data_IF_667457498824
#
_entry.id   IF_667457498824
#
_cell.length_a   1.000
_cell.length_b   1.000
_cell.length_c   1.000
_cell.angle_alpha   90.00
_cell.angle_beta   90.00
_cell.angle_gamma   90.00
#
_symmetry.space_group_name_H-M   'P 1'
#
loop_
_entity.id
_entity.type
_entity.pdbx_description
1 polymer ?
#
# COMPACT_ATOMS: atom_id res chain seq x y z
N UNK A 1 -7.98 -24.92 1.50
CA UNK A 1 -7.74 -23.38 3.08
C UNK A 1 -9.43 -23.35 2.89
N UNK A 2 -9.74 -23.29 3.97
CA UNK A 2 -11.31 -23.84 4.01
C UNK A 2 -11.84 -22.16 4.20
N UNK A 3 -12.92 -21.48 4.03
CA UNK A 3 -13.76 -20.37 4.42
C UNK A 3 -13.78 -19.99 5.36
N UNK A 4 -13.48 -20.65 6.54
CA UNK A 4 -13.22 -20.65 8.03
C UNK A 4 -12.08 -19.56 8.40
N UNK A 5 -11.14 -20.36 7.66
CA UNK A 5 -9.51 -19.54 8.03
C UNK A 5 -9.43 -17.70 7.23
N UNK A 6 -10.28 -17.61 6.25
CA UNK A 6 -10.80 -16.59 5.21
C UNK A 6 -11.36 -15.52 6.44
N UNK A 7 -12.14 -15.90 6.77
CA UNK A 7 -13.11 -15.32 7.77
C UNK A 7 -12.53 -14.78 8.88
N UNK A 8 -11.74 -15.77 9.66
CA UNK A 8 -10.80 -15.71 10.61
C UNK A 8 -9.92 -14.31 10.55
N UNK A 9 -9.04 -14.28 9.52
CA UNK A 9 -8.27 -13.28 9.06
C UNK A 9 -9.07 -12.24 8.53
N UNK A 10 -10.15 -12.33 8.03
CA UNK A 10 -10.31 -10.94 7.69
C UNK A 10 -10.80 -10.35 9.20
N UNK A 11 -11.92 -11.13 10.12
CA UNK A 11 -12.08 -10.28 11.53
C UNK A 11 -10.99 -9.90 12.43
N UNK A 12 -10.06 -11.01 12.19
CA UNK A 12 -8.70 -10.34 13.18
C UNK A 12 -8.02 -8.62 12.61
N UNK A 13 -8.04 -8.81 11.02
CA UNK A 13 -7.77 -7.44 10.65
C UNK A 13 -8.73 -6.08 10.84
N UNK A 14 -9.98 -6.58 10.88
CA UNK A 14 -11.08 -5.91 11.44
C UNK A 14 -10.99 -5.64 13.28
N UNK A 15 -10.49 -6.29 13.67
CA UNK A 15 -10.55 -6.30 15.00
C UNK A 15 -8.86 -5.04 15.80
N UNK A 16 -7.81 -5.39 14.76
CA UNK A 16 -6.70 -4.66 15.05
C UNK A 16 -7.48 -3.34 14.43
N UNK A 17 -8.32 -2.93 13.40
CA UNK A 17 -8.84 -1.52 12.63
C UNK A 17 -9.72 -0.38 14.10
N UNK A 18 -10.39 -1.82 14.72
CA UNK A 18 -10.77 -1.08 15.57
C UNK A 18 -10.48 -0.58 17.24
N UNK A 19 -9.26 -1.28 17.18
CA UNK A 19 -8.98 -1.31 18.73
C UNK A 19 -7.91 -0.22 18.52
N UNK A 20 -7.56 0.37 17.67
CA UNK A 20 -6.64 2.06 16.85
C UNK A 20 -7.49 2.54 17.70
N UNK A 21 -8.75 3.14 17.77
CA UNK A 21 -9.70 3.83 17.39
C UNK A 21 -9.95 4.38 19.55
N UNK A 22 -9.16 4.17 20.47
CA UNK A 22 -9.18 4.27 21.66
C UNK A 22 -8.01 4.81 22.42
N UNK A 23 -6.85 4.87 21.24
CA UNK A 23 -5.52 5.91 22.12
C UNK A 23 -5.81 7.00 21.80
N UNK A 24 -6.17 8.08 21.74
CA UNK A 24 -6.39 9.22 21.57
C UNK A 24 -4.36 9.89 21.88
N UNK A 25 -3.80 9.77 21.08
CA UNK A 25 -2.16 10.14 21.19
C UNK A 25 -2.67 11.65 20.14
N UNK A 26 -1.94 12.86 20.90
CA UNK A 26 -2.02 13.92 19.60
C UNK A 26 -0.88 13.31 18.65
N UNK A 27 -1.53 13.08 17.38
CA UNK A 27 -0.53 12.10 16.55
C UNK A 27 0.30 13.82 15.94
N UNK A 28 1.52 13.47 15.64
CA UNK A 28 2.37 14.69 14.90
C UNK A 28 2.16 14.55 13.55
N UNK A 29 2.09 15.27 12.21
CA UNK A 29 1.81 15.42 11.14
C UNK A 29 4.11 15.31 10.57
N UNK A 30 3.86 14.20 9.75
CA UNK A 30 5.40 13.82 9.22
C UNK A 30 5.69 12.69 8.62
N UNK A 31 6.44 12.01 8.25
CA UNK A 31 6.48 10.95 7.24
C UNK A 31 7.02 9.62 8.46
N UNK A 32 7.38 9.81 9.54
CA UNK A 32 7.26 8.21 10.48
C UNK A 32 6.23 7.79 10.65
N UNK A 33 6.40 6.08 11.30
CA UNK A 33 5.34 5.48 11.33
C UNK A 33 4.32 5.55 11.81
N UNK A 34 4.13 5.95 13.06
CA UNK A 34 3.40 6.85 14.37
C UNK A 34 3.17 8.46 13.94
N UNK A 35 3.17 8.78 12.61
CA UNK A 35 2.77 10.42 12.09
C UNK A 35 2.12 10.45 11.23
N UNK A 36 0.62 11.63 11.40
CA UNK A 36 -0.09 11.07 10.00
C UNK A 36 0.64 12.66 8.67
N UNK A 37 0.47 11.36 7.61
CA UNK A 37 0.68 11.93 6.62
C UNK A 37 -0.28 12.86 5.98
N UNK A 38 0.13 14.07 6.46
CA UNK A 38 -1.06 15.24 5.81
C UNK A 38 -0.03 16.37 5.24
N UNK A 39 -0.58 17.65 4.27
CA UNK A 39 -0.18 18.52 3.70
C UNK A 39 1.25 19.07 4.10
N UNK A 40 1.34 18.96 5.59
CA UNK A 40 2.63 19.86 6.07
C UNK A 40 3.62 18.38 6.21
N UNK A 41 3.20 17.17 6.55
CA UNK A 41 3.91 16.16 6.44
C UNK A 41 5.00 16.38 4.67
N UNK A 42 3.87 16.28 4.35
CA UNK A 42 4.15 16.03 2.44
C UNK A 42 5.05 17.22 2.11
N UNK A 43 5.34 18.43 2.67
CA UNK A 43 6.14 19.38 2.24
C UNK A 43 7.20 19.55 3.11
N UNK A 44 7.15 18.63 4.21
CA UNK A 44 8.70 18.49 5.05
C UNK A 44 9.64 17.16 3.92
N UNK A 45 8.66 16.56 3.72
CA UNK A 45 9.34 15.72 2.82
C UNK A 45 10.74 15.84 2.27
N UNK A 46 11.97 15.16 2.45
CA UNK A 46 13.60 15.63 1.81
C UNK A 46 13.04 15.08 0.26
N UNK A 47 14.03 15.71 -0.61
CA UNK A 47 13.62 16.44 -1.85
C UNK A 47 13.18 14.69 -2.54
N UNK A 48 14.30 13.31 -2.84
CA UNK A 48 14.15 13.01 -3.06
C UNK A 48 13.39 11.78 -2.64
N UNK A 49 12.43 11.71 -1.61
CA UNK A 49 11.11 11.43 -1.73
C UNK A 49 10.15 11.78 -2.20
N UNK A 50 10.07 12.93 -2.52
CA UNK A 50 8.93 13.41 -3.43
C UNK A 50 9.05 13.04 -4.67
N UNK A 51 10.38 13.13 -5.20
CA UNK A 51 10.51 12.65 -6.57
C UNK A 51 10.20 10.53 -6.46
N UNK A 52 10.34 9.87 -5.42
CA UNK A 52 10.02 8.87 -5.67
C UNK A 52 8.25 8.79 -5.43
N UNK A 53 8.20 9.38 -4.25
CA UNK A 53 6.48 9.33 -4.61
C UNK A 53 5.89 9.69 -6.22
N UNK A 54 6.26 11.00 -6.58
CA UNK A 54 6.16 10.67 -8.40
C UNK A 54 6.13 9.45 -9.18
N UNK A 55 7.61 8.64 -8.95
CA UNK A 55 7.68 7.41 -9.42
C UNK A 55 6.65 6.53 -9.17
N UNK A 56 6.46 6.42 -7.82
CA UNK A 56 5.15 5.34 -7.82
C UNK A 56 4.27 5.53 -7.73
N UNK A 57 3.44 7.05 -7.99
CA UNK A 57 2.38 7.07 -8.44
C UNK A 57 2.16 7.07 -10.42
N UNK A 58 3.02 7.80 -11.17
CA UNK A 58 2.55 7.60 -12.66
C UNK A 58 3.11 5.88 -12.74
N UNK A 59 4.02 5.44 -11.82
CA UNK A 59 4.22 3.65 -12.17
C UNK A 59 2.54 3.07 -12.35
N UNK A 60 2.02 3.63 -11.39
CA UNK A 60 0.85 2.51 -11.21
C UNK A 60 -0.29 3.11 -12.13
N UNK A 61 -0.32 4.54 -11.94
CA UNK A 61 -1.24 5.08 -13.01
C UNK A 61 -0.80 4.55 -14.57
N UNK A 62 0.12 4.34 -15.00
CA UNK A 62 0.63 3.49 -15.99
C UNK A 62 -0.43 2.29 -16.47
N UNK A 63 -0.51 1.93 -15.31
CA UNK A 63 -0.92 0.54 -15.35
C UNK A 63 -2.84 0.23 -15.98
N UNK A 64 -3.62 1.71 -15.78
CA UNK A 64 -4.44 1.78 -16.58
C UNK A 64 -4.69 1.63 -18.04
N UNK A 65 -3.96 1.79 -18.31
CA UNK A 65 -3.33 1.24 -20.18
C UNK A 65 -3.44 -0.09 -20.09
N UNK A 66 -3.06 -1.23 -19.43
CA UNK A 66 -3.22 -2.30 -19.49
C UNK A 66 -3.94 -2.95 -18.89
N UNK A 67 -4.83 -2.86 -17.73
CA UNK A 67 -5.80 -3.26 -17.58
C UNK A 67 -7.02 -4.09 -17.86
N UNK A 68 -7.26 -3.73 -19.17
CA UNK A 68 -8.68 -4.15 -20.50
C UNK A 68 -7.55 -5.49 -20.70
N UNK A 69 -6.49 -5.89 -20.58
CA UNK A 69 -6.07 -6.70 -21.38
C UNK A 69 -5.12 -7.50 -20.61
N UNK A 70 -4.95 -7.18 -19.18
CA UNK A 70 -3.59 -7.95 -18.18
C UNK A 70 -4.16 -8.27 -16.66
N UNK A 71 -4.68 -9.52 -16.88
CA UNK A 71 -5.13 -9.56 -15.43
C UNK A 71 -4.09 -9.07 -14.42
N UNK A 72 -2.71 -9.11 -13.96
CA UNK A 72 -1.98 -8.73 -13.33
C UNK A 72 -2.03 -7.27 -13.20
N UNK A 73 -2.51 -6.19 -14.32
CA UNK A 73 -2.36 -5.20 -13.99
C UNK A 73 -3.59 -4.96 -13.68
N UNK A 74 -4.81 -5.29 -13.80
CA UNK A 74 -5.88 -5.40 -12.67
C UNK A 74 -5.72 -5.10 -11.09
N UNK A 75 -4.39 -6.54 -10.55
CA UNK A 75 -4.40 -6.72 -9.49
C UNK A 75 -3.55 -5.72 -9.16
N UNK A 76 -2.73 -5.00 -9.69
CA UNK A 76 -1.51 -4.12 -9.51
C UNK A 76 -2.57 -2.91 -9.00
N UNK A 77 -3.03 -2.23 -9.94
CA UNK A 77 -4.17 -0.77 -9.92
C UNK A 77 -5.53 -0.87 -8.55
N UNK A 78 -6.28 -2.34 -8.80
CA UNK A 78 -7.04 -2.59 -7.97
C UNK A 78 -6.27 -2.49 -6.96
N UNK A 79 -5.13 -2.92 -5.81
CA UNK A 79 -4.39 -2.60 -4.61
C UNK A 79 -4.01 -1.38 -4.48
N UNK A 80 -3.68 -0.62 -5.26
CA UNK A 80 -3.89 1.01 -4.96
C UNK A 80 -5.11 1.69 -5.05
N UNK A 81 -6.09 1.23 -5.93
CA UNK A 81 -7.55 1.45 -5.39
C UNK A 81 -7.90 1.18 -4.41
N UNK A 82 -7.41 0.29 -3.60
CA UNK A 82 -8.43 -0.68 -2.62
C UNK A 82 -7.42 0.31 -1.51
N UNK A 83 -6.14 0.35 -1.32
CA UNK A 83 -5.45 1.29 -0.31
C UNK A 83 -6.03 2.58 -0.61
N UNK A 84 -6.44 3.61 -1.16
CA UNK A 84 -7.14 4.97 -1.43
C UNK A 84 -8.43 4.69 -0.71
N UNK A 85 -9.52 3.73 -1.22
CA UNK A 85 -10.66 3.35 -0.42
C UNK A 85 -10.38 3.02 1.08
N UNK A 86 -9.62 2.08 1.80
CA UNK A 86 -9.96 2.21 2.96
C UNK A 86 -9.06 3.29 3.58
N UNK A 87 -8.02 4.04 3.06
CA UNK A 87 -7.40 5.03 3.72
C UNK A 87 -8.12 6.77 3.80
N UNK A 88 -8.42 6.84 2.72
CA UNK A 88 -9.40 7.74 2.27
C UNK A 88 -10.81 7.54 2.43
N UNK A 89 -11.22 6.63 2.43
CA UNK A 89 -12.63 6.53 2.49
C UNK A 89 -13.50 6.22 3.58
N UNK A 90 -12.58 4.71 4.33
CA UNK A 90 -12.88 4.20 5.13
C UNK A 90 -12.52 4.75 6.60
N UNK A 91 -11.20 4.92 7.01
CA UNK A 91 -10.53 5.10 7.92
C UNK A 91 -11.18 6.54 8.77
N UNK A 92 -10.99 7.53 7.64
CA UNK A 92 -11.69 8.66 8.42
C UNK A 92 -13.54 8.47 8.60
N UNK A 93 -14.08 7.82 8.10
CA UNK A 93 -15.70 7.54 7.99
C UNK A 93 -15.65 6.87 9.52
N UNK A 94 -14.80 6.10 9.93
CA UNK A 94 -14.28 5.69 11.15
C UNK A 94 -13.91 6.11 12.26
N UNK A 95 -13.23 7.58 12.33
CA UNK A 95 -12.27 8.14 13.11
C UNK A 95 -10.94 7.44 12.99
N UNK A 96 -10.23 6.80 12.54
CA UNK A 96 -9.21 6.20 12.71
C UNK A 96 -7.95 7.00 11.98
N UNK A 97 -6.96 7.26 12.71
CA UNK A 97 -6.26 8.29 12.36
C UNK A 97 -5.13 7.61 11.44
N UNK A 98 -5.27 8.22 10.38
CA UNK A 98 -4.21 7.69 9.13
C UNK A 98 -2.45 8.06 9.63
N UNK A 99 -2.20 7.53 10.19
CA UNK A 99 -0.64 7.54 10.28
C UNK A 99 0.38 6.42 9.31
N UNK A 100 1.63 7.12 8.75
CA UNK A 100 1.92 6.52 7.77
C UNK A 100 2.34 4.97 8.04
N UNK A 101 2.48 4.49 9.33
CA UNK A 101 2.16 2.94 9.84
C UNK A 101 1.23 2.12 9.27
N UNK A 102 -0.17 2.89 9.35
CA UNK A 102 -1.38 2.42 8.60
C UNK A 102 -1.42 2.03 7.21
N UNK A 103 -1.14 3.39 6.34
CA UNK A 103 -0.81 3.32 5.38
C UNK A 103 -0.07 2.40 4.76
N UNK A 104 1.19 2.01 5.39
CA UNK A 104 2.13 0.88 4.93
C UNK A 104 1.68 -0.47 5.12
N UNK A 105 0.84 -0.69 6.18
CA UNK A 105 0.66 -2.09 5.87
C UNK A 105 -1.11 -2.17 5.18
N UNK A 106 -1.24 -1.14 4.71
CA UNK A 106 -2.22 -1.33 3.67
C UNK A 106 -1.61 -1.88 2.42
N UNK A 107 -0.41 -0.43 2.67
CA UNK A 107 0.01 -1.25 0.84
C UNK A 107 0.56 -2.72 0.79
N UNK A 108 1.14 -3.06 2.17
CA UNK A 108 1.65 -4.45 2.41
C UNK A 108 0.05 -5.47 2.12
N UNK A 109 -1.05 -5.13 2.80
CA UNK A 109 -2.00 -5.95 2.17
C UNK A 109 -2.82 -6.38 0.63
N UNK A 110 -2.73 -4.51 0.36
CA UNK A 110 -3.20 -4.35 -0.76
C UNK A 110 -2.58 -4.79 -2.23
N UNK A 111 -1.31 -4.33 -2.16
CA UNK A 111 -0.55 -4.35 -3.10
C UNK A 111 0.25 -5.90 -2.93
N UNK A 112 0.02 -6.73 -2.03
CA UNK A 112 1.28 -8.26 -1.85
C UNK A 112 0.26 -9.20 -3.37
N UNK A 113 -0.52 -9.31 -3.60
CA UNK A 113 -1.56 -10.01 -4.23
C UNK A 113 -0.84 -9.81 -5.83
N UNK A 114 -1.00 -8.19 -5.96
CA UNK A 114 -0.33 -7.59 -6.91
C UNK A 114 1.43 -8.24 -7.39
N UNK A 115 1.82 -7.67 -6.95
CA UNK A 115 3.43 -8.41 -6.53
C UNK A 115 3.75 -9.89 -6.64
N UNK A 116 2.53 -10.57 -5.94
CA UNK A 116 3.25 -11.93 -5.98
C UNK A 116 2.50 -12.44 -7.64
N UNK A 117 1.97 -11.89 -7.89
CA UNK A 117 1.61 -12.70 -9.57
C UNK A 117 2.32 -11.93 -10.60
N UNK A 118 2.95 -10.71 -10.55
CA UNK A 118 4.62 -10.38 -10.88
C UNK A 118 5.76 -11.11 -10.38
N UNK A 119 5.52 -11.42 -9.87
CA UNK A 119 6.56 -12.25 -9.10
C UNK A 119 7.08 -13.97 -9.92
N UNK A 120 5.52 -14.21 -9.59
CA UNK A 120 4.89 -15.89 -10.46
C UNK A 120 5.31 -16.34 -11.95
N UNK A 121 3.66 -14.82 -12.46
CA UNK A 121 4.26 -14.94 -13.93
C UNK A 121 5.45 -14.14 -14.83
N UNK A 122 5.92 -13.36 -14.12
CA UNK A 122 7.58 -12.80 -14.33
C UNK A 122 7.38 -12.48 -15.69
N UNK A 123 6.09 -11.66 -16.27
CA UNK A 123 6.23 -10.87 -18.10
C UNK A 123 7.35 -10.04 -18.33
N UNK A 124 8.27 -9.57 -17.13
CA UNK A 124 9.34 -9.02 -17.66
C UNK A 124 10.58 -9.52 -18.32
N UNK A 125 10.04 -10.97 -17.88
CA UNK A 125 11.88 -12.08 -18.47
C UNK A 125 11.21 -12.35 -19.85
N UNK A 126 10.07 -12.31 -20.54
CA UNK A 126 9.07 -12.51 -21.43
C UNK A 126 9.71 -11.77 -22.67
N UNK A 127 9.04 -11.52 -23.93
CA UNK A 127 9.07 -11.19 -25.26
C UNK A 127 9.01 -9.59 -24.58
N UNK A 128 9.95 -8.40 -24.91
CA UNK A 128 9.81 -7.24 -24.91
C UNK A 128 8.77 -6.41 -25.62
N UNK A 129 7.73 -6.04 -24.60
CA UNK A 129 6.19 -5.11 -25.01
C UNK A 129 6.20 -4.47 -23.99
N UNK A 130 4.91 -3.30 -24.63
CA UNK A 130 4.92 -2.15 -23.32
C UNK A 130 5.14 -2.75 -21.89
N UNK A 131 3.50 -3.38 -22.19
CA UNK A 131 3.47 -4.59 -21.05
C UNK A 131 4.46 -4.82 -20.18
N UNK A 132 5.59 -6.12 -20.86
CA UNK A 132 6.77 -6.65 -20.11
C UNK A 132 7.71 -5.29 -19.21
N UNK A 133 7.69 -4.67 -20.22
CA UNK A 133 8.87 -3.49 -19.69
C UNK A 133 7.97 -2.76 -18.38
N UNK A 134 6.78 -2.41 -18.58
CA UNK A 134 5.60 -1.50 -17.01
C UNK A 134 5.58 -2.23 -16.35
N UNK A 135 5.71 -3.89 -16.57
CA UNK A 135 5.89 -4.89 -15.32
C UNK A 135 6.86 -4.86 -14.55
N UNK A 136 8.12 -4.62 -15.58
CA UNK A 136 9.08 -4.83 -14.71
C UNK A 136 9.48 -3.77 -13.61
N UNK A 137 9.29 -2.30 -13.92
CA UNK A 137 9.14 -1.28 -13.49
C UNK A 137 8.39 -1.24 -12.08
N UNK A 138 6.94 -2.09 -12.33
CA UNK A 138 5.96 -1.86 -11.27
C UNK A 138 6.67 -2.78 -10.37
N UNK A 139 7.20 -4.39 -10.82
CA UNK A 139 8.17 -4.94 -10.04
C UNK A 139 9.14 -4.53 -8.83
N UNK A 140 10.32 -3.45 -9.58
CA UNK A 140 10.95 -2.94 -8.85
C UNK A 140 10.21 -1.67 -8.15
N UNK A 141 9.26 -0.66 -8.17
CA UNK A 141 8.78 0.28 -7.44
C UNK A 141 7.92 -0.46 -6.08
N UNK A 142 7.32 -1.30 -6.05
CA UNK A 142 6.48 -2.46 -5.12
C UNK A 142 8.09 -2.90 -4.22
N UNK A 143 8.49 -3.48 -4.60
CA UNK A 143 9.27 -4.22 -3.94
C UNK A 143 10.63 -2.91 -2.97
N UNK A 144 10.97 -2.06 -3.80
CA UNK A 144 11.46 -0.91 -3.41
C UNK A 144 10.70 -0.38 -2.28
N UNK A 145 9.38 0.08 -2.27
CA UNK A 145 8.39 0.99 -1.28
C UNK A 145 8.39 -0.60 -0.29
N UNK A 146 8.36 -1.66 -0.33
CA UNK A 146 8.08 -2.49 0.69
C UNK A 146 9.32 -2.53 1.88
N UNK A 147 10.72 -2.16 1.28
CA UNK A 147 11.45 -1.93 2.43
C UNK A 147 10.99 -1.09 3.29
N UNK A 148 10.54 0.34 2.70
CA UNK A 148 9.90 0.97 3.84
C UNK A 148 8.31 0.53 4.67
N UNK A 149 8.14 0.04 3.66
CA UNK A 149 6.89 -0.34 3.76
C UNK A 149 6.44 -1.39 5.32
N UNK A 150 7.10 -2.48 5.29
CA UNK A 150 7.31 -3.71 5.79
C UNK A 150 7.67 -2.44 8.01
N UNK A 151 8.78 -2.02 7.76
CA UNK A 151 9.27 -1.36 9.10
C UNK A 151 8.37 -0.48 9.28
N UNK A 152 7.40 0.16 8.78
CA UNK A 152 6.56 0.90 9.29
C UNK A 152 5.64 0.27 9.64
N UNK A 153 4.80 -0.61 8.94
CA UNK A 153 3.93 -1.17 9.31
C UNK A 153 3.91 -2.08 11.09
N UNK A 154 5.17 -2.85 10.81
CA UNK A 154 5.50 -3.62 12.17
C UNK A 154 5.83 -2.32 13.40
N UNK A 155 5.99 -1.09 13.33
CA UNK A 155 6.03 -0.39 14.66
C UNK A 155 4.51 -0.17 14.23
N UNK A 156 3.85 0.54 14.03
CA UNK A 156 2.49 0.62 13.51
C UNK A 156 1.89 -0.80 14.47
N UNK A 157 1.70 -1.93 13.83
CA UNK A 157 1.11 -3.03 14.70
C UNK A 157 1.87 -3.23 16.17
N UNK A 158 2.94 -3.20 16.00
CA UNK A 158 3.73 -2.98 17.68
C UNK A 158 3.26 -1.76 18.67
N UNK A 159 2.49 -0.68 18.57
CA UNK A 159 1.90 0.44 18.85
C UNK A 159 0.29 -0.10 19.33
N UNK A 160 -0.11 -1.09 18.36
CA UNK A 160 -1.55 -1.29 18.59
C UNK A 160 -1.31 -2.95 19.56
N UNK A 161 -0.39 -3.44 19.33
CA UNK A 161 -0.70 -5.01 20.33
C UNK A 161 0.44 -4.67 21.77
#
# INVERSE_FOLDING_TARGET
MTIRSLTASVICLAAVIVSSAAQATDYQSGYGALQVFDDAAMQSLPPWLKVWLVILLTSFAAGLFFVWNHPIARWVVGGLIATMVVVEGLAPALGIPVVSGFLSLCHLAFWSPGLYLLLRERPFLGKITAFSIWSGIMTAVILFSFVFDIRDALIYLRHLI
#
